data_IF_848736452174
#
_entry.id   IF_848736452174
#
_cell.length_a   1.000
_cell.length_b   1.000
_cell.length_c   1.000
_cell.angle_alpha   90.00
_cell.angle_beta   90.00
_cell.angle_gamma   90.00
#
_symmetry.space_group_name_H-M   'P 1'
#
loop_
_entity.id
_entity.type
_entity.pdbx_description
1 polymer ?
#
# COMPACT_ATOMS: atom_id res chain seq x y z
N UNK A 1 -10.88 2.63 -35.60
CA UNK A 1 -11.00 2.25 -34.00
C UNK A 1 -10.30 3.90 -33.37
N UNK A 2 -10.85 4.31 -32.75
CA UNK A 2 -10.05 5.32 -31.65
C UNK A 2 -9.06 5.02 -30.90
N UNK A 3 -8.01 5.26 -30.74
CA UNK A 3 -6.80 5.17 -29.63
C UNK A 3 -7.34 6.04 -28.55
N UNK A 4 -7.36 4.86 -27.32
CA UNK A 4 -8.12 5.57 -26.09
C UNK A 4 -6.65 5.45 -25.57
N UNK A 5 -6.65 6.43 -24.99
CA UNK A 5 -5.31 6.72 -24.27
C UNK A 5 -5.72 6.62 -23.02
N UNK A 6 -4.91 5.53 -21.85
CA UNK A 6 -5.36 5.76 -20.81
C UNK A 6 -4.20 6.12 -19.42
N UNK A 7 -4.38 7.17 -18.93
CA UNK A 7 -3.99 7.90 -17.86
C UNK A 7 -3.52 6.61 -16.91
N UNK A 8 -1.97 6.64 -16.59
CA UNK A 8 -1.63 5.82 -15.45
C UNK A 8 -1.90 6.37 -13.98
N UNK A 9 -1.94 5.75 -13.07
CA UNK A 9 -2.49 5.87 -12.44
C UNK A 9 -1.52 6.96 -11.37
N UNK A 10 -1.85 8.17 -10.88
CA UNK A 10 -1.33 8.66 -10.19
C UNK A 10 -1.02 8.86 -9.07
N UNK A 11 -0.36 9.89 -7.99
CA UNK A 11 -0.85 10.50 -6.42
C UNK A 11 -2.14 10.61 -6.00
N UNK A 12 -2.57 11.86 -6.93
CA UNK A 12 -3.62 12.22 -6.46
C UNK A 12 -4.78 11.23 -6.65
N UNK A 13 -5.18 10.50 -7.59
CA UNK A 13 -6.24 9.37 -7.72
C UNK A 13 -5.81 8.43 -6.36
N UNK A 14 -5.04 8.19 -5.74
CA UNK A 14 -4.75 8.00 -4.45
C UNK A 14 -5.13 8.32 -3.07
N UNK A 15 -3.80 9.36 -3.02
CA UNK A 15 -3.70 9.86 -1.35
C UNK A 15 -5.21 11.78 -1.81
N UNK A 16 -6.00 11.26 -1.03
CA UNK A 16 -7.14 12.29 -0.66
C UNK A 16 -6.96 13.36 0.44
N UNK A 17 -5.73 12.48 0.93
CA UNK A 17 -5.16 13.78 2.61
C UNK A 17 -4.44 13.23 3.17
N UNK A 18 -3.26 13.46 3.60
CA UNK A 18 -2.20 13.56 4.32
C UNK A 18 -2.10 14.79 5.58
N UNK A 19 -1.67 14.19 6.73
CA UNK A 19 -1.55 15.19 7.53
C UNK A 19 -0.31 15.82 7.45
N UNK A 20 0.08 17.14 7.69
CA UNK A 20 0.52 18.02 7.43
C UNK A 20 2.42 17.72 7.97
N UNK A 21 3.49 18.56 7.40
CA UNK A 21 5.02 18.01 7.98
C UNK A 21 5.16 16.69 7.31
N UNK A 22 4.72 15.83 6.48
CA UNK A 22 4.83 14.70 6.18
C UNK A 22 4.64 13.53 7.52
N UNK A 23 3.97 14.18 8.28
CA UNK A 23 3.61 13.27 9.11
C UNK A 23 2.90 11.72 8.76
N UNK A 24 1.90 11.56 7.89
CA UNK A 24 1.28 10.52 7.58
C UNK A 24 2.58 9.51 6.95
N UNK A 25 3.53 9.83 6.03
CA UNK A 25 4.26 9.58 5.21
C UNK A 25 5.67 8.53 6.12
N UNK A 26 5.90 7.22 6.04
CA UNK A 26 6.81 6.33 6.51
C UNK A 26 7.84 6.20 5.54
N UNK A 27 9.14 6.20 5.46
CA UNK A 27 10.11 5.40 4.82
C UNK A 27 10.53 4.03 5.11
N UNK A 28 10.36 3.40 4.15
CA UNK A 28 10.11 1.70 4.70
C UNK A 28 10.70 0.86 3.38
N UNK A 29 11.66 -0.38 3.73
CA UNK A 29 12.74 -0.72 3.15
C UNK A 29 12.12 -2.19 2.71
N UNK A 30 11.29 -1.73 1.54
CA UNK A 30 10.65 -3.07 0.36
C UNK A 30 11.45 -4.38 0.03
N UNK A 31 11.37 -5.84 0.97
CA UNK A 31 11.98 -6.82 0.89
C UNK A 31 12.38 -7.41 -0.38
N UNK A 32 13.16 -8.10 -1.11
CA UNK A 32 13.62 -8.30 -2.60
C UNK A 32 12.42 -9.33 -2.91
N UNK A 33 12.64 -9.46 -4.16
CA UNK A 33 11.62 -9.89 -4.63
C UNK A 33 10.14 -9.98 -4.80
N UNK A 34 9.78 -8.19 -4.76
CA UNK A 34 8.81 -7.77 -5.07
C UNK A 34 8.42 -6.33 -5.71
N UNK A 35 7.55 -6.19 -6.83
CA UNK A 35 7.36 -5.46 -7.82
C UNK A 35 5.86 -4.64 -7.34
N UNK A 36 5.48 -3.53 -6.21
CA UNK A 36 4.91 -3.32 -5.93
C UNK A 36 4.24 -1.88 -6.67
N UNK A 37 3.25 -1.80 -7.12
CA UNK A 37 2.57 -0.60 -7.73
C UNK A 37 2.14 0.10 -6.52
N UNK A 38 1.88 1.86 -6.92
CA UNK A 38 1.69 2.83 -6.46
C UNK A 38 -0.30 2.24 -5.73
N UNK A 39 -0.40 2.73 -4.74
CA UNK A 39 -1.42 2.04 -4.14
C UNK A 39 -1.35 0.65 -3.44
N UNK A 40 -0.45 -0.32 -3.60
CA UNK A 40 -0.29 -1.18 -3.21
C UNK A 40 -0.32 -1.11 -1.33
N UNK A 41 -1.31 -2.18 -0.89
CA UNK A 41 -1.28 -2.63 0.25
C UNK A 41 -0.43 -3.55 1.07
N UNK A 42 0.70 -3.01 1.82
CA UNK A 42 1.79 -3.74 2.41
C UNK A 42 1.54 -3.74 3.80
N UNK A 43 2.09 -5.31 3.91
CA UNK A 43 2.40 -5.53 5.47
C UNK A 43 4.32 -5.67 5.89
N UNK A 44 4.34 -5.59 7.16
CA UNK A 44 5.44 -5.64 8.16
C UNK A 44 6.41 -6.77 8.67
N UNK A 45 6.83 -7.49 7.60
CA UNK A 45 7.40 -8.50 8.33
C UNK A 45 8.56 -7.87 9.89
N UNK A 46 7.80 -8.79 10.92
CA UNK A 46 8.43 -8.65 12.34
C UNK A 46 9.80 -8.19 12.23
N UNK A 47 10.22 -9.58 11.89
CA UNK A 47 11.72 -10.24 12.17
C UNK A 47 12.67 -9.08 11.69
N UNK A 48 12.41 -8.63 9.99
CA UNK A 48 13.07 -7.66 9.61
C UNK A 48 13.05 -6.22 9.65
N UNK A 49 11.47 -5.55 9.93
CA UNK A 49 11.32 -4.47 9.75
C UNK A 49 10.61 -4.24 8.36
N UNK A 50 11.04 -4.59 7.51
CA UNK A 50 10.72 -4.46 5.95
C UNK A 50 9.19 -5.43 5.71
N UNK A 51 9.08 -4.18 4.54
CA UNK A 51 7.38 -4.22 3.82
C UNK A 51 7.56 -5.47 2.70
N UNK A 52 6.65 -5.86 2.70
CA UNK A 52 6.12 -7.00 1.16
C UNK A 52 4.76 -6.45 1.07
N UNK A 53 4.11 -7.18 0.07
CA UNK A 53 2.84 -7.12 -0.13
C UNK A 53 1.96 -7.47 0.93
N UNK A 54 0.70 -7.32 1.56
CA UNK A 54 0.31 -7.97 2.52
C UNK A 54 -0.43 -9.53 1.69
N UNK A 55 0.30 -10.10 2.72
CA UNK A 55 -0.26 -11.77 2.30
C UNK A 55 -1.06 -12.61 4.01
N UNK A 56 -2.26 -12.39 3.33
CA UNK A 56 -3.37 -12.99 5.46
C UNK A 56 -2.87 -14.17 4.88
N UNK A 57 -2.10 -15.45 4.30
CA UNK A 57 -2.00 -16.58 4.85
C UNK A 57 -0.59 -16.21 5.50
N UNK A 58 0.07 -15.78 5.63
CA UNK A 58 1.51 -15.31 6.44
C UNK A 58 1.27 -15.51 7.71
N UNK A 59 2.40 -15.42 8.67
CA UNK A 59 2.53 -15.60 10.15
C UNK A 59 3.46 -14.66 10.16
N UNK A 60 4.44 -14.06 9.27
CA UNK A 60 5.41 -13.26 9.43
C UNK A 60 5.49 -11.91 9.87
N UNK A 61 4.10 -11.00 10.28
CA UNK A 61 3.88 -9.97 10.21
C UNK A 61 3.24 -8.94 9.00
N UNK A 62 3.39 -9.53 7.97
CA UNK A 62 2.78 -9.18 6.21
C UNK A 62 1.20 -9.81 6.27
N UNK A 63 0.63 -10.48 7.05
CA UNK A 63 -0.18 -10.88 7.11
C UNK A 63 -1.42 -9.29 7.47
N UNK A 64 -0.69 -8.40 8.54
CA UNK A 64 -1.13 -7.47 8.78
C UNK A 64 -0.74 -6.01 7.75
N UNK A 65 -1.82 -5.33 7.32
CA UNK A 65 -1.78 -4.27 6.58
C UNK A 65 -0.95 -3.05 7.81
N UNK A 66 -0.14 -2.69 7.28
CA UNK A 66 0.86 -1.87 7.68
C UNK A 66 1.01 -0.19 7.18
N UNK A 67 0.47 -0.01 6.01
CA UNK A 67 0.29 0.78 5.17
C UNK A 67 0.11 0.75 3.43
N UNK A 68 0.41 1.78 3.14
CA UNK A 68 -0.04 1.82 1.25
C UNK A 68 1.14 2.77 0.72
N UNK A 69 1.35 1.85 -0.26
CA UNK A 69 2.42 2.46 -1.07
C UNK A 69 1.99 3.59 -1.88
N UNK A 70 3.04 5.16 -1.58
CA UNK A 70 2.79 5.86 -2.18
C UNK A 70 3.35 6.50 -3.88
N UNK A 71 4.51 5.00 -4.11
CA UNK A 71 5.17 5.42 -5.02
C UNK A 71 5.21 3.60 -5.56
N UNK A 72 5.62 3.33 -6.80
CA UNK A 72 5.92 2.23 -7.67
C UNK A 72 7.00 2.16 -6.95
N UNK A 73 7.50 0.56 -6.50
CA UNK A 73 8.48 0.60 -6.09
C UNK A 73 8.92 -1.22 -6.95
N UNK A 74 10.05 -1.21 -7.54
CA UNK A 74 11.05 -2.33 -7.51
C UNK A 74 11.95 -2.61 -7.15
N UNK A 75 11.55 -4.09 -6.08
CA UNK A 75 12.64 -4.64 -5.42
C UNK A 75 12.91 -5.81 -6.33
N UNK A 76 12.67 -6.47 -7.41
CA UNK A 76 12.53 -7.47 -7.81
C UNK A 76 14.30 -8.34 -7.75
N UNK A 77 15.15 -7.30 -7.42
CA UNK A 77 16.59 -8.08 -7.54
C UNK A 77 17.23 -7.54 -6.36
N UNK A 78 16.69 -6.53 -5.98
CA UNK A 78 17.55 -6.22 -4.23
C UNK A 78 16.58 -5.77 -3.35
N UNK A 79 16.50 -5.80 -2.38
CA UNK A 79 15.65 -4.57 -1.33
C UNK A 79 15.79 -3.05 -1.40
N UNK A 80 14.61 -2.55 -2.00
CA UNK A 80 14.38 -0.81 -2.15
C UNK A 80 14.49 -0.27 -0.55
N UNK A 81 15.37 0.93 -0.27
CA UNK A 81 15.20 1.44 1.04
C UNK A 81 14.14 2.98 1.16
N UNK A 82 14.26 3.16 -0.37
CA UNK A 82 13.44 4.24 -0.77
C UNK A 82 12.03 4.21 -0.89
N UNK A 83 11.53 3.02 -0.25
CA UNK A 83 10.22 2.95 -0.63
C UNK A 83 9.28 4.27 0.42
N UNK A 84 8.40 4.16 0.20
CA UNK A 84 7.52 5.70 0.50
C UNK A 84 5.83 5.07 0.89
N UNK A 85 5.69 4.85 2.21
CA UNK A 85 4.12 4.45 2.60
C UNK A 85 3.35 5.88 2.96
N UNK A 86 2.16 5.25 3.26
CA UNK A 86 1.19 6.10 4.02
C UNK A 86 0.85 5.46 5.55
N UNK A 87 1.61 5.46 6.47
CA UNK A 87 1.30 4.43 7.30
C UNK A 87 0.28 4.96 8.54
N UNK A 88 -0.16 6.47 8.47
CA UNK A 88 -0.98 6.94 9.13
C UNK A 88 -1.64 7.90 9.01
N UNK A 89 -2.67 8.34 9.90
CA UNK A 89 -3.80 9.79 9.59
C UNK A 89 -3.72 10.54 8.20
N UNK A 90 -4.23 9.67 7.14
CA UNK A 90 -4.40 9.77 5.96
C UNK A 90 -5.57 9.22 5.22
N UNK A 91 -6.30 9.98 3.92
CA UNK A 91 -7.30 9.54 3.64
C UNK A 91 -6.71 8.97 2.21
N UNK A 92 -6.87 7.68 1.58
CA UNK A 92 -7.32 6.67 0.26
C UNK A 92 -7.83 6.57 -0.69
N UNK A 93 -8.08 6.50 -1.93
CA UNK A 93 -9.01 6.13 -2.43
C UNK A 93 -9.08 4.53 -2.27
N UNK A 94 -10.23 3.87 -2.76
CA UNK A 94 -10.50 2.30 -2.87
C UNK A 94 -10.42 1.91 -4.25
N UNK A 95 -10.56 2.37 -4.86
CA UNK A 95 -10.02 2.53 -6.60
C UNK A 95 -8.71 2.31 -6.90
N UNK A 96 -7.94 3.30 -6.35
CA UNK A 96 -6.57 3.12 -6.39
C UNK A 96 -5.82 2.36 -5.31
N UNK A 97 -6.20 1.16 -4.89
CA UNK A 97 -5.59 -0.06 -3.92
C UNK A 97 -4.68 -1.13 -4.78
N UNK A 98 -4.19 -1.72 -4.39
CA UNK A 98 -4.13 -2.64 -5.51
C UNK A 98 -3.91 -3.71 -4.37
N UNK A 99 -4.41 -4.72 -4.34
CA UNK A 99 -4.68 -5.89 -3.70
C UNK A 99 -3.25 -7.08 -4.45
N UNK A 100 -3.02 -8.43 -3.41
CA UNK A 100 -2.73 -9.70 -3.83
C UNK A 100 -3.28 -10.11 -4.93
N UNK A 101 -3.37 -11.10 -5.57
CA UNK A 101 -3.57 -11.89 -6.50
C UNK A 101 -4.30 -12.83 -5.34
N UNK A 102 -5.60 -13.14 -5.54
CA UNK A 102 -6.46 -13.80 -4.87
C UNK A 102 -7.04 -13.85 -3.59
N UNK A 103 -6.91 -12.27 -3.63
CA UNK A 103 -7.58 -11.54 -2.15
C UNK A 103 -8.75 -12.07 -1.81
N UNK A 104 -8.82 -12.46 -1.10
CA UNK A 104 -11.10 -12.57 -1.02
C UNK A 104 -11.86 -11.50 -0.38
N UNK A 105 -12.69 -10.94 -0.53
CA UNK A 105 -13.52 -9.67 0.21
C UNK A 105 -13.36 -9.63 1.62
N UNK A 106 -13.28 -10.77 2.20
CA UNK A 106 -12.98 -10.72 3.82
C UNK A 106 -11.88 -10.30 4.01
N UNK A 107 -10.89 -10.64 3.38
CA UNK A 107 -9.80 -10.23 3.80
C UNK A 107 -9.09 -8.89 3.43
N UNK A 108 -10.00 -8.42 2.14
CA UNK A 108 -9.65 -6.90 1.76
C UNK A 108 -10.87 -5.89 3.14
N UNK A 109 -11.83 -6.64 3.41
CA UNK A 109 -12.58 -5.76 4.78
C UNK A 109 -11.61 -6.13 6.28
N UNK A 110 -11.00 -6.82 6.13
CA UNK A 110 -9.78 -6.94 7.50
C UNK A 110 -8.73 -6.36 7.09
N UNK A 111 -8.12 -6.00 6.11
CA UNK A 111 -7.14 -5.08 5.86
C UNK A 111 -7.34 -3.16 5.91
N UNK A 112 -8.85 -2.94 5.28
CA UNK A 112 -9.30 -1.64 5.50
C UNK A 112 -9.43 -1.98 7.13
N UNK A 113 -9.55 -2.36 7.81
CA UNK A 113 -10.00 -2.32 8.75
C UNK A 113 -8.77 -2.27 9.80
N UNK A 114 -7.90 -2.78 9.34
CA UNK A 114 -6.23 -2.56 10.22
C UNK A 114 -5.53 -1.51 10.02
N UNK A 115 -5.68 -0.64 8.03
CA UNK A 115 -5.47 0.56 7.81
C UNK A 115 -6.23 1.63 8.97
N UNK A 116 -7.62 1.35 8.84
CA UNK A 116 -7.98 1.91 9.57
C UNK A 116 -8.18 2.51 11.30
N UNK A 117 -7.22 1.39 11.70
CA UNK A 117 -6.76 1.22 13.26
C UNK A 117 -6.29 1.82 13.01
N UNK A 118 -4.91 2.28 12.34
CA UNK A 118 -3.89 2.87 12.14
C UNK A 118 -3.67 4.38 11.69
N UNK A 119 -5.40 4.65 11.79
CA UNK A 119 -5.72 6.06 11.28
C UNK A 119 -5.38 6.32 9.68
N UNK A 120 -5.10 5.58 8.99
CA UNK A 120 -5.51 5.38 7.29
C UNK A 120 -6.99 5.23 6.82
N UNK A 121 -7.54 5.89 6.22
CA UNK A 121 -8.89 5.85 6.27
C UNK A 121 -9.56 5.24 4.67
N UNK A 122 -10.06 4.41 4.36
CA UNK A 122 -10.18 4.37 2.80
C UNK A 122 -11.58 4.65 2.73
N UNK A 123 -11.35 5.63 1.77
CA UNK A 123 -13.11 6.00 1.34
C UNK A 123 -13.07 5.36 -0.26
N UNK A 124 -14.47 5.63 -0.57
CA UNK A 124 -14.80 5.38 -2.14
C UNK A 124 -14.09 6.75 -3.05
N UNK A 125 -13.23 6.56 -3.94
CA UNK A 125 -12.71 7.50 -5.05
C UNK A 125 -13.96 7.61 -5.90
N UNK A 126 -14.03 8.74 -6.41
CA UNK A 126 -14.88 9.14 -7.76
C UNK A 126 -13.74 9.79 -8.69
#
# INVERSE_FOLDING_TARGET
>A
MPTVFTESMNLGDLLKYEAPNLYSRDRVTVAAGQTLPLGAVVGMVTATGKVKRIDPSATDGSQVAAGVLMQACDAALAERTDGLMVARHAIVSDHALSWPTGITTAEQQAAIAQLKALGVLVRQGV
#
